data_IF_613802609889
#
_entry.id   IF_613802609889
#
_cell.length_a   1.000
_cell.length_b   1.000
_cell.length_c   1.000
_cell.angle_alpha   90.00
_cell.angle_beta   90.00
_cell.angle_gamma   90.00
#
_symmetry.space_group_name_H-M   'P 1'
#
loop_
_entity.id
_entity.type
_entity.pdbx_description
1 polymer ?
#
# COMPACT_ATOMS: atom_id res chain seq x y z
N UNK A 1 -6.34 14.14 -37.35
CA UNK A 1 -6.37 13.82 -36.08
C UNK A 1 -5.31 12.67 -36.14
N UNK A 2 -4.18 12.60 -35.70
CA UNK A 2 -3.12 11.74 -35.81
C UNK A 2 -3.76 10.61 -35.06
N UNK A 3 -3.06 9.16 -35.57
CA UNK A 3 -3.39 7.99 -35.81
C UNK A 3 -3.19 7.70 -34.20
N UNK A 4 -3.60 7.58 -33.18
CA UNK A 4 -3.79 6.71 -31.68
C UNK A 4 -3.24 5.83 -31.93
N UNK A 5 -1.92 5.62 -30.82
CA UNK A 5 -1.09 4.50 -30.83
C UNK A 5 -2.00 3.25 -30.05
N UNK A 6 -1.24 1.87 -30.66
CA UNK A 6 -2.47 0.78 -30.51
C UNK A 6 -1.53 0.35 -28.65
N UNK A 7 -0.51 0.82 -28.25
CA UNK A 7 0.04 0.47 -26.95
C UNK A 7 0.26 1.76 -26.15
N UNK A 8 0.71 1.46 -24.78
CA UNK A 8 0.81 2.22 -24.24
C UNK A 8 2.23 3.24 -24.37
N UNK A 9 2.45 4.23 -24.33
CA UNK A 9 3.64 4.84 -24.43
C UNK A 9 4.85 3.76 -23.83
N UNK A 10 5.59 3.62 -23.71
CA UNK A 10 6.78 2.90 -22.94
C UNK A 10 7.68 4.11 -22.06
N UNK A 11 7.35 3.66 -21.13
CA UNK A 11 8.38 4.17 -20.05
C UNK A 11 9.87 3.57 -19.72
N UNK A 12 10.83 4.71 -19.62
CA UNK A 12 11.98 3.86 -19.38
C UNK A 12 11.99 2.73 -18.18
N UNK A 13 13.04 2.15 -18.23
CA UNK A 13 13.12 0.99 -17.33
C UNK A 13 14.98 0.85 -16.93
N UNK A 14 15.21 0.51 -16.12
CA UNK A 14 16.48 0.30 -15.50
C UNK A 14 16.58 -1.14 -16.15
N UNK A 15 17.75 -1.34 -16.71
CA UNK A 15 17.82 -2.64 -17.56
C UNK A 15 18.28 -3.76 -16.26
N UNK A 16 17.39 -5.06 -16.48
CA UNK A 16 17.42 -6.07 -15.79
C UNK A 16 18.92 -6.73 -15.24
N UNK A 17 19.76 -6.51 -15.47
CA UNK A 17 21.62 -7.01 -15.29
C UNK A 17 21.34 -6.06 -14.56
N UNK A 18 21.34 -5.03 -14.29
CA UNK A 18 21.91 -3.69 -13.29
C UNK A 18 20.80 -3.32 -12.01
N UNK A 19 19.71 -3.18 -12.17
CA UNK A 19 18.56 -3.28 -11.28
C UNK A 19 18.77 -3.90 -10.06
N UNK A 20 19.15 -5.70 -10.27
CA UNK A 20 18.92 -6.68 -9.92
C UNK A 20 20.20 -6.68 -8.84
N UNK A 21 20.81 -5.31 -8.66
CA UNK A 21 22.05 -5.22 -7.84
C UNK A 21 21.89 -3.58 -7.03
N UNK A 22 21.07 -3.38 -6.69
CA UNK A 22 20.30 -1.89 -6.25
C UNK A 22 19.26 -1.95 -5.89
N UNK A 23 19.20 -0.94 -4.65
CA UNK A 23 17.26 -0.44 -4.68
C UNK A 23 16.93 0.36 -5.03
N UNK A 24 17.62 1.00 -6.20
CA UNK A 24 16.95 2.43 -6.67
C UNK A 24 16.01 2.07 -7.86
N UNK A 25 14.89 2.94 -8.16
CA UNK A 25 13.29 2.68 -8.58
C UNK A 25 13.51 2.27 -10.42
N UNK A 26 12.90 0.89 -10.46
CA UNK A 26 12.97 0.77 -11.40
C UNK A 26 12.45 1.35 -12.82
N UNK A 27 11.30 1.46 -12.51
CA UNK A 27 10.39 2.12 -13.28
C UNK A 27 10.61 3.47 -13.65
N UNK A 28 11.81 4.81 -14.44
CA UNK A 28 12.37 5.85 -14.03
C UNK A 28 11.09 6.99 -14.80
N UNK A 29 9.71 6.85 -15.08
CA UNK A 29 8.98 7.90 -15.23
C UNK A 29 8.87 7.95 -16.66
N UNK A 30 8.10 9.23 -16.76
CA UNK A 30 7.76 9.81 -18.52
C UNK A 30 8.63 10.81 -18.15
N UNK A 31 8.97 11.70 -19.25
CA UNK A 31 9.20 12.93 -19.75
C UNK A 31 7.77 13.68 -20.21
N UNK A 32 8.10 15.25 -19.90
CA UNK A 32 7.05 15.81 -20.27
C UNK A 32 6.32 15.35 -21.70
N UNK A 33 7.23 15.39 -22.65
CA UNK A 33 6.68 14.94 -23.92
C UNK A 33 6.09 13.30 -24.12
N UNK A 34 6.63 12.55 -23.77
CA UNK A 34 6.01 11.28 -23.52
C UNK A 34 5.02 11.26 -22.99
N UNK A 35 4.57 11.93 -21.83
CA UNK A 35 3.16 12.53 -20.98
C UNK A 35 2.29 13.07 -22.02
N UNK A 36 2.61 14.03 -22.76
CA UNK A 36 1.47 14.51 -23.62
C UNK A 36 1.43 13.57 -24.81
N UNK A 37 2.59 12.69 -25.27
CA UNK A 37 2.03 11.55 -26.22
C UNK A 37 1.13 11.00 -25.52
N UNK A 38 1.09 10.18 -24.54
CA UNK A 38 0.18 9.14 -24.20
C UNK A 38 -1.07 9.66 -23.35
N UNK A 39 -1.04 10.96 -23.18
CA UNK A 39 -2.12 11.85 -22.84
C UNK A 39 -3.63 11.79 -23.81
N UNK A 40 -2.91 12.08 -25.23
CA UNK A 40 -3.16 12.32 -26.21
C UNK A 40 -4.53 10.78 -27.04
N UNK A 41 -4.21 9.70 -26.37
CA UNK A 41 -4.66 8.74 -26.35
C UNK A 41 -5.53 8.49 -25.86
N UNK A 42 -5.94 9.31 -24.77
CA UNK A 42 -7.32 9.60 -23.80
C UNK A 42 -8.47 10.19 -24.81
N UNK A 43 -9.81 9.41 -24.79
CA UNK A 43 -10.89 9.56 -25.72
C UNK A 43 -11.39 10.58 -25.30
N UNK A 44 -11.29 11.25 -24.33
CA UNK A 44 -12.19 12.52 -23.53
C UNK A 44 -13.62 11.58 -23.23
N UNK A 45 -13.55 10.57 -22.84
CA UNK A 45 -15.15 9.68 -22.64
C UNK A 45 -16.10 10.94 -21.94
N UNK A 46 -17.04 10.99 -22.33
CA UNK A 46 -18.58 11.90 -21.59
C UNK A 46 -18.72 11.07 -20.36
N UNK A 47 -18.84 9.82 -20.33
CA UNK A 47 -19.34 9.07 -19.02
C UNK A 47 -18.53 8.91 -17.99
N UNK A 48 -16.86 9.14 -18.51
CA UNK A 48 -15.79 8.48 -17.78
C UNK A 48 -15.80 7.47 -16.70
N UNK A 49 -15.79 6.20 -17.32
CA UNK A 49 -15.98 4.91 -16.56
C UNK A 49 -14.41 5.03 -15.43
N UNK A 50 -13.69 5.63 -15.55
CA UNK A 50 -12.27 5.67 -14.82
C UNK A 50 -12.39 6.21 -13.67
N UNK A 51 -13.19 7.23 -13.35
CA UNK A 51 -13.62 8.55 -12.34
C UNK A 51 -14.46 7.28 -11.64
N UNK A 52 -15.41 6.54 -11.91
CA UNK A 52 -16.11 5.60 -11.42
C UNK A 52 -15.19 4.45 -10.35
N UNK A 53 -14.50 4.36 -10.71
CA UNK A 53 -13.70 3.03 -10.53
C UNK A 53 -12.38 3.35 -9.87
N UNK A 54 -12.12 4.73 -9.87
CA UNK A 54 -10.76 5.07 -8.65
C UNK A 54 -11.83 5.41 -7.26
N UNK A 55 -10.94 4.43 -6.05
CA UNK A 55 -11.76 4.78 -5.12
C UNK A 55 -11.75 6.42 -4.50
N UNK A 56 -11.02 7.16 -4.90
CA UNK A 56 -10.96 8.58 -4.44
C UNK A 56 -11.54 9.38 -5.64
N UNK A 57 -12.00 9.01 -6.48
CA UNK A 57 -12.74 9.48 -7.73
C UNK A 57 -12.01 10.60 -8.53
N UNK A 58 -10.81 10.37 -8.77
CA UNK A 58 -9.78 11.38 -9.45
C UNK A 58 -10.23 12.16 -10.49
N UNK A 59 -11.08 13.63 -11.03
CA UNK A 59 -10.84 13.75 -12.51
C UNK A 59 -10.29 13.53 -13.62
N UNK A 60 -9.90 11.97 -13.90
CA UNK A 60 -9.12 11.71 -14.56
C UNK A 60 -9.62 12.07 -16.39
N UNK A 61 -10.22 12.56 -16.76
CA UNK A 61 -10.51 13.21 -18.35
C UNK A 61 -10.14 14.19 -17.81
N UNK A 62 -10.22 15.16 -16.92
CA UNK A 62 -9.60 16.71 -16.64
C UNK A 62 -8.48 16.76 -16.81
N UNK A 63 -7.72 16.24 -16.05
CA UNK A 63 -6.21 16.10 -15.65
C UNK A 63 -5.15 15.86 -16.94
N UNK A 64 -5.90 14.48 -17.36
CA UNK A 64 -5.26 14.18 -18.73
C UNK A 64 -5.06 15.24 -20.12
N UNK A 65 -6.27 16.00 -19.80
CA UNK A 65 -6.83 16.94 -20.75
C UNK A 65 -5.53 18.26 -19.98
N UNK A 66 -5.50 18.60 -19.30
CA UNK A 66 -4.51 19.47 -18.78
C UNK A 66 -3.52 19.37 -19.20
N UNK A 67 -2.45 17.50 -19.00
CA UNK A 67 -1.10 17.33 -19.58
C UNK A 67 -1.28 17.49 -21.04
N UNK A 68 -2.41 17.57 -22.24
CA UNK A 68 -2.72 17.58 -23.52
C UNK A 68 -2.38 18.76 -23.96
N UNK A 69 -3.12 19.77 -23.40
CA UNK A 69 -2.76 21.41 -23.60
C UNK A 69 -1.90 22.16 -22.95
N UNK A 70 -0.78 21.10 -22.58
CA UNK A 70 0.35 21.91 -21.84
C UNK A 70 0.55 22.51 -20.23
N UNK A 71 -0.49 21.81 -19.85
CA UNK A 71 -0.52 22.52 -18.67
C UNK A 71 -0.41 21.95 -17.20
N UNK A 72 0.84 21.53 -17.20
CA UNK A 72 1.04 20.91 -15.64
C UNK A 72 0.47 21.68 -14.08
N UNK A 73 0.69 22.57 -13.90
CA UNK A 73 -0.12 22.96 -13.05
C UNK A 73 -1.22 23.13 -12.97
N UNK A 74 -2.13 23.20 -13.65
CA UNK A 74 -3.68 22.98 -13.57
C UNK A 74 -4.00 21.56 -13.73
N UNK A 75 -2.92 20.35 -14.49
CA UNK A 75 -3.19 19.42 -14.21
C UNK A 75 -2.84 18.43 -12.81
N UNK A 76 -1.58 19.24 -12.40
CA UNK A 76 -1.85 19.12 -10.32
C UNK A 76 -2.55 19.67 -9.32
N UNK A 77 -2.95 20.62 -10.13
CA UNK A 77 -4.65 21.72 -9.26
C UNK A 77 -5.33 20.64 -9.29
N UNK A 78 -6.04 20.18 -10.47
CA UNK A 78 -6.84 18.94 -10.36
C UNK A 78 -6.63 17.60 -9.72
N UNK A 79 -6.09 16.61 -9.62
CA UNK A 79 -4.80 15.83 -8.78
C UNK A 79 -5.35 15.81 -7.32
N UNK A 80 -4.93 16.81 -6.93
CA UNK A 80 -4.67 17.21 -5.78
C UNK A 80 -5.94 17.92 -4.73
N UNK A 81 -6.73 18.15 -5.64
CA UNK A 81 -8.07 18.40 -5.00
C UNK A 81 -9.11 16.75 -4.56
N UNK A 82 -8.27 15.73 -5.47
CA UNK A 82 -8.73 13.90 -4.86
C UNK A 82 -7.94 13.57 -4.22
N UNK A 83 -6.62 13.89 -4.53
CA UNK A 83 -5.37 12.36 -3.85
C UNK A 83 -4.64 13.46 -3.05
N UNK A 84 -4.62 12.64 -1.88
CA UNK A 84 -3.10 13.54 -0.84
C UNK A 84 -2.07 12.44 -1.21
N UNK A 85 -1.57 11.67 -1.92
CA UNK A 85 -0.70 11.01 -2.07
C UNK A 85 -0.50 10.32 -3.75
N UNK A 86 -0.37 11.23 -4.45
CA UNK A 86 -0.35 10.83 -5.98
C UNK A 86 0.72 10.22 -6.65
N UNK A 87 1.59 11.08 -6.29
CA UNK A 87 2.90 10.23 -6.20
C UNK A 87 3.07 8.75 -6.49
N UNK A 88 2.31 8.98 -4.70
CA UNK A 88 2.47 6.95 -4.51
C UNK A 88 1.56 6.15 -5.22
N UNK A 89 0.15 6.82 -5.28
CA UNK A 89 -0.55 6.08 -6.24
C UNK A 89 -0.05 5.62 -7.53
N UNK A 90 0.08 6.62 -8.37
CA UNK A 90 0.98 6.35 -9.70
C UNK A 90 1.46 5.49 -9.84
N UNK A 91 2.50 5.20 -8.66
CA UNK A 91 3.66 3.83 -8.50
C UNK A 91 2.26 2.64 -8.30
N UNK A 92 1.79 2.58 -7.65
CA UNK A 92 1.44 1.34 -6.62
C UNK A 92 0.33 0.63 -6.64
N UNK A 93 -0.39 1.75 -7.16
CA UNK A 93 -2.04 1.13 -7.53
C UNK A 93 -1.91 0.18 -8.33
N UNK A 94 -3.23 -1.11 -8.51
CA UNK A 94 -2.81 -1.93 -9.35
C UNK A 94 -4.16 -1.44 -10.69
N UNK A 95 -3.81 -0.53 -11.48
CA UNK A 95 -4.31 0.33 -12.52
C UNK A 95 -5.56 -0.35 -12.95
N UNK A 96 -4.36 -1.98 -13.33
CA UNK A 96 -5.14 -2.70 -14.09
C UNK A 96 -6.55 -3.75 -13.29
N UNK A 97 -6.96 -3.46 -12.20
CA UNK A 97 -7.92 -3.71 -11.82
C UNK A 97 -8.98 -2.36 -11.11
N UNK A 98 -8.46 -1.23 -11.60
CA UNK A 98 -9.27 -0.57 -11.23
C UNK A 98 -9.11 0.59 -12.38
N UNK A 99 -9.03 2.15 -12.49
CA UNK A 99 -9.42 2.76 -13.41
C UNK A 99 -8.81 2.51 -15.37
N UNK A 100 -8.05 1.73 -15.19
CA UNK A 100 -7.51 1.20 -16.74
C UNK A 100 -8.20 0.31 -17.40
N UNK A 101 -8.32 -0.52 -16.28
CA UNK A 101 -9.72 -1.80 -16.38
C UNK A 101 -10.84 -1.71 -17.27
N UNK A 102 -11.50 -0.26 -16.91
CA UNK A 102 -12.92 0.55 -17.28
C UNK A 102 -12.68 1.50 -18.28
N UNK A 103 -11.17 1.61 -18.94
CA UNK A 103 -10.61 2.90 -19.85
C UNK A 103 -11.16 2.21 -21.36
N UNK A 104 -12.10 2.90 -22.07
CA UNK A 104 -12.68 2.65 -23.14
C UNK A 104 -12.03 2.61 -24.07
N UNK A 105 -10.68 2.74 -23.89
CA UNK A 105 -9.28 2.53 -25.69
C UNK A 105 -9.03 1.19 -25.52
N UNK A 106 -9.08 0.50 -24.00
CA UNK A 106 -8.30 -1.08 -23.74
C UNK A 106 -9.66 -1.39 -23.56
N UNK A 107 -10.66 -1.47 -23.79
CA UNK A 107 -11.69 -2.30 -23.85
C UNK A 107 -11.87 -2.95 -25.76
N UNK A 108 -11.02 -2.46 -27.01
CA UNK A 108 -10.89 -2.60 -28.01
C UNK A 108 -9.68 -3.94 -27.75
N UNK A 109 -9.78 -5.23 -28.46
CA UNK A 109 -9.23 -5.91 -28.13
C UNK A 109 -7.08 -5.34 -28.97
N UNK A 110 -7.71 -4.52 -29.89
CA UNK A 110 -6.51 -4.09 -30.77
C UNK A 110 -5.53 -2.49 -29.94
N UNK A 111 -6.46 -2.23 -28.46
CA UNK A 111 -5.38 -1.24 -27.92
C UNK A 111 -5.18 -1.34 -26.23
N UNK A 112 -4.10 -1.39 -26.00
CA UNK A 112 -3.99 -1.08 -24.59
C UNK A 112 -4.61 0.04 -23.97
N UNK A 113 -5.33 0.13 -22.71
CA UNK A 113 -5.75 1.38 -21.78
C UNK A 113 -4.56 2.45 -21.66
N UNK A 114 -5.21 3.36 -21.29
CA UNK A 114 -4.19 5.15 -21.23
C UNK A 114 -3.84 4.56 -20.29
N UNK A 115 -2.42 5.15 -20.20
CA UNK A 115 -1.60 4.98 -18.83
C UNK A 115 -2.05 5.86 -17.88
N UNK A 116 -2.97 5.93 -17.28
CA UNK A 116 -3.45 6.69 -16.10
C UNK A 116 -2.66 6.42 -15.39
N UNK A 117 -2.06 6.03 -14.58
CA UNK A 117 -1.42 5.95 -12.92
C UNK A 117 0.40 5.98 -13.89
N UNK A 118 0.43 6.13 -14.42
CA UNK A 118 1.96 6.64 -15.09
C UNK A 118 1.83 8.46 -15.37
N UNK A 119 1.05 8.73 -15.80
CA UNK A 119 0.25 9.98 -15.95
C UNK A 119 0.67 10.66 -14.70
N UNK A 120 -1.01 10.05 -13.68
CA UNK A 120 -0.72 10.66 -12.28
C UNK A 120 0.97 11.06 -11.69
N UNK A 121 1.76 9.61 -11.70
CA UNK A 121 3.01 10.25 -11.53
C UNK A 121 3.55 11.16 -12.20
N UNK A 122 3.88 11.31 -13.48
CA UNK A 122 4.15 12.66 -14.04
C UNK A 122 3.83 13.92 -13.55
N UNK A 123 2.57 14.10 -13.18
CA UNK A 123 2.27 15.32 -12.66
C UNK A 123 2.42 15.55 -11.34
N UNK A 124 1.73 14.27 -10.23
CA UNK A 124 2.97 15.02 -9.15
C UNK A 124 4.42 14.74 -9.33
N UNK A 125 5.47 14.17 -9.60
CA UNK A 125 6.64 14.15 -9.69
C UNK A 125 7.22 15.49 -10.07
N UNK A 126 6.51 16.02 -11.10
CA UNK A 126 6.79 17.31 -11.89
C UNK A 126 5.82 18.31 -10.73
N UNK A 127 5.46 17.92 -10.15
CA UNK A 127 5.22 19.25 -8.73
C UNK A 127 5.85 19.73 -7.41
N UNK A 128 6.65 18.25 -7.71
CA UNK A 128 8.00 18.60 -5.79
C UNK A 128 9.02 19.43 -6.99
N UNK A 129 9.63 19.55 -8.11
CA UNK A 129 10.46 20.64 -8.50
C UNK A 129 9.68 21.72 -8.88
N UNK A 130 8.60 22.04 -8.38
CA UNK A 130 8.12 23.25 -8.28
C UNK A 130 7.60 24.04 -7.29
N UNK A 131 8.04 25.36 -6.85
CA UNK A 131 7.96 25.92 -5.74
C UNK A 131 6.43 25.80 -5.45
N UNK A 132 5.60 25.61 -4.38
CA UNK A 132 4.61 25.65 -4.04
C UNK A 132 4.21 26.37 -2.51
N UNK A 133 3.68 27.03 -2.67
CA UNK A 133 3.24 27.62 -1.48
C UNK A 133 1.82 27.64 -0.95
N UNK A 134 1.48 26.75 -0.11
CA UNK A 134 -0.26 25.98 0.12
C UNK A 134 -0.54 27.42 0.90
N UNK A 135 -2.16 27.63 0.66
CA UNK A 135 -2.48 28.59 1.43
C UNK A 135 -2.67 28.86 2.70
N UNK A 136 -2.76 29.58 3.47
CA UNK A 136 -2.94 29.55 4.79
C UNK A 136 -4.50 28.81 5.18
N UNK A 137 -5.12 28.02 5.40
CA UNK A 137 -6.27 27.65 6.09
C UNK A 137 -6.51 27.63 7.59
N UNK A 138 -7.10 28.63 8.23
CA UNK A 138 -8.01 28.84 9.99
C UNK A 138 -8.26 27.44 10.15
N UNK A 139 -7.63 27.08 11.28
CA UNK A 139 -7.51 25.69 11.95
C UNK A 139 -8.42 25.98 13.06
N UNK A 140 -10.20 25.97 12.71
CA UNK A 140 -11.20 26.95 13.94
C UNK A 140 -12.40 25.76 13.89
N UNK A 141 -12.42 24.77 13.26
CA UNK A 141 -13.59 23.80 13.28
C UNK A 141 -12.99 22.87 14.20
N UNK A 142 -12.31 22.36 14.73
CA UNK A 142 -12.27 21.53 15.89
C UNK A 142 -10.83 20.69 15.77
N UNK A 143 -10.81 19.93 16.56
CA UNK A 143 -9.63 19.04 16.87
C UNK A 143 -10.28 17.62 16.03
N UNK A 144 -8.99 16.49 15.69
CA UNK A 144 -9.21 15.41 15.08
C UNK A 144 -7.99 14.68 15.61
N UNK A 145 -7.96 13.32 16.30
CA UNK A 145 -7.11 12.61 16.27
C UNK A 145 -6.86 11.62 15.10
N UNK A 146 -5.98 11.27 14.57
CA UNK A 146 -5.59 10.23 13.37
C UNK A 146 -4.77 9.33 13.84
N UNK A 147 -4.97 8.00 14.77
CA UNK A 147 -4.29 7.30 14.67
C UNK A 147 -3.68 6.19 13.63
N UNK A 148 -2.23 6.19 13.72
CA UNK A 148 -1.66 5.45 12.63
C UNK A 148 -1.40 6.45 11.36
N UNK A 149 0.00 6.50 10.59
CA UNK A 149 0.16 7.26 9.73
C UNK A 149 0.40 6.58 8.07
N UNK A 150 0.02 5.93 7.99
CA UNK A 150 -0.13 4.90 6.85
C UNK A 150 -0.99 5.17 6.09
N UNK A 151 -1.22 5.22 4.67
CA UNK A 151 -1.61 5.97 3.76
C UNK A 151 -3.54 6.63 4.09
N UNK A 152 -4.16 5.90 4.59
CA UNK A 152 -5.69 5.97 5.13
C UNK A 152 -5.48 7.49 6.02
N UNK A 153 -4.54 7.25 7.01
CA UNK A 153 -4.64 8.51 7.94
C UNK A 153 -3.79 9.55 7.48
N UNK A 154 -2.81 9.98 6.95
CA UNK A 154 -2.42 11.53 6.49
C UNK A 154 -3.66 12.04 5.08
N UNK A 155 -4.40 10.96 4.61
CA UNK A 155 -5.70 11.38 3.67
C UNK A 155 -6.63 11.70 4.31
N UNK A 156 -7.11 10.91 5.61
CA UNK A 156 -7.99 11.81 6.72
C UNK A 156 -7.99 13.61 7.24
N UNK A 157 -6.29 13.46 7.98
CA UNK A 157 -5.81 14.67 7.94
C UNK A 157 -5.51 15.61 7.34
N UNK A 158 -5.01 15.16 5.86
CA UNK A 158 -4.50 16.55 4.81
C UNK A 158 -6.10 16.66 4.35
N UNK A 159 -7.18 16.15 4.45
CA UNK A 159 -8.33 16.34 3.68
C UNK A 159 -9.08 17.16 4.74
N UNK A 160 -9.03 16.25 6.32
CA UNK A 160 -9.76 17.77 7.70
C UNK A 160 -9.05 19.30 7.81
N UNK A 161 -7.48 19.41 7.96
CA UNK A 161 -6.75 20.15 7.73
C UNK A 161 -7.59 21.13 6.40
N UNK A 162 -7.53 21.08 4.86
CA UNK A 162 -8.03 21.24 4.24
C UNK A 162 -9.83 22.23 4.44
N UNK A 163 -10.32 21.14 5.56
CA UNK A 163 -11.68 21.92 5.63
C UNK A 163 -11.22 22.67 6.97
N UNK A 164 -10.56 23.09 7.67
CA UNK A 164 -9.97 24.16 8.77
C UNK A 164 -10.08 23.24 10.52
N UNK A 165 -9.96 21.94 10.46
CA UNK A 165 -9.85 20.87 11.54
C UNK A 165 -7.80 21.08 11.78
N UNK A 166 -8.08 21.62 12.59
CA UNK A 166 -6.85 20.98 13.63
C UNK A 166 -6.68 19.34 14.05
N UNK A 167 -5.70 18.77 13.03
CA UNK A 167 -5.14 17.31 13.34
C UNK A 167 -3.82 16.82 13.76
N UNK A 168 -4.05 15.71 14.38
CA UNK A 168 -2.94 15.07 14.71
C UNK A 168 -2.35 13.61 14.61
N UNK A 169 -1.81 13.23 14.07
CA UNK A 169 -1.43 12.04 13.69
C UNK A 169 -0.41 11.43 14.85
N UNK A 170 -0.77 10.25 15.72
CA UNK A 170 -0.22 9.39 16.30
C UNK A 170 0.30 8.13 15.43
N UNK A 171 1.71 7.85 15.35
CA UNK A 171 2.01 6.85 14.59
C UNK A 171 3.17 6.50 15.37
N UNK A 172 2.67 4.52 15.44
CA UNK A 172 3.62 4.08 16.48
C UNK A 172 5.64 3.85 16.28
N UNK A 173 5.83 3.92 14.78
CA UNK A 173 6.97 3.69 14.08
C UNK A 173 7.64 5.34 14.32
N UNK A 174 8.97 5.13 14.28
CA UNK A 174 9.53 6.91 14.32
C UNK A 174 9.47 7.33 12.98
N UNK A 175 9.01 6.84 11.89
CA UNK A 175 8.32 7.10 10.88
C UNK A 175 7.01 7.05 9.93
N UNK A 176 6.42 8.12 9.47
CA UNK A 176 5.60 8.04 8.96
C UNK A 176 5.52 7.43 7.61
N UNK A 177 4.10 6.94 7.40
CA UNK A 177 4.09 6.32 5.65
C UNK A 177 3.43 4.76 6.09
N UNK A 178 3.50 4.49 6.99
CA UNK A 178 3.18 3.24 7.49
C UNK A 178 3.61 1.90 6.37
N UNK A 179 2.97 0.82 5.75
CA UNK A 179 3.20 0.26 4.41
C UNK A 179 4.14 0.65 3.31
N UNK A 180 4.11 2.32 3.15
CA UNK A 180 4.93 2.57 2.12
C UNK A 180 6.13 3.22 2.60
N UNK A 181 6.36 3.15 3.99
CA UNK A 181 8.10 3.29 4.56
C UNK A 181 8.46 2.26 4.36
N UNK A 182 7.68 1.13 5.48
CA UNK A 182 8.31 -0.17 5.78
C UNK A 182 7.90 -1.85 4.99
N UNK A 183 7.01 -1.21 4.33
CA UNK A 183 6.96 -2.61 3.45
C UNK A 183 7.42 -2.17 1.98
N UNK A 184 7.03 -1.79 1.22
CA UNK A 184 6.86 -1.48 -0.11
C UNK A 184 8.44 -1.15 -0.46
N UNK A 185 9.41 -2.22 -1.46
CA UNK A 185 10.91 -1.56 -1.20
C UNK A 185 10.72 0.07 -1.98
N UNK A 186 11.72 0.20 -1.96
CA UNK A 186 12.95 1.91 -3.09
C UNK A 186 12.52 1.74 -4.58
N UNK A 187 12.79 0.28 -4.99
CA UNK A 187 12.86 -0.09 -6.22
C UNK A 187 11.51 -0.14 -6.55
N UNK A 188 10.23 0.08 -6.48
CA UNK A 188 8.80 0.47 -6.64
C UNK A 188 8.29 1.37 -5.98
N UNK A 189 8.71 2.02 -4.65
CA UNK A 189 8.29 3.56 -4.33
C UNK A 189 9.66 4.06 -3.23
N UNK A 190 10.07 5.08 -4.11
CA UNK A 190 11.48 5.89 -3.34
C UNK A 190 10.93 6.50 -1.73
N UNK A 191 11.57 6.01 -0.68
CA UNK A 191 11.14 6.70 0.44
C UNK A 191 11.19 8.15 0.20
N UNK A 192 12.11 8.82 -0.23
CA UNK A 192 12.14 9.88 -0.74
C UNK A 192 10.90 11.01 -0.94
N UNK A 193 10.11 10.10 -2.24
CA UNK A 193 9.10 10.32 -2.55
C UNK A 193 7.84 10.34 -1.42
N UNK A 194 7.94 9.34 -0.68
CA UNK A 194 7.13 9.09 0.82
C UNK A 194 7.19 10.49 1.60
N UNK A 195 8.43 10.83 1.60
CA UNK A 195 9.06 11.84 2.74
C UNK A 195 8.37 13.29 2.01
N UNK A 196 8.41 13.50 0.49
CA UNK A 196 7.65 14.54 0.34
C UNK A 196 6.71 14.40 0.51
N UNK A 197 6.06 13.49 0.15
CA UNK A 197 3.73 13.95 0.52
C UNK A 197 4.01 13.61 1.48
N UNK A 198 4.76 12.86 2.64
CA UNK A 198 4.40 13.50 4.54
C UNK A 198 4.73 14.81 4.92
N UNK A 199 5.82 15.34 3.95
CA UNK A 199 6.12 17.06 4.45
C UNK A 199 4.97 17.30 3.34
N UNK A 200 3.96 17.53 2.26
CA UNK A 200 2.77 18.46 2.00
C UNK A 200 2.24 18.09 3.06
N UNK A 201 1.95 17.24 4.35
CA UNK A 201 0.78 16.62 4.46
C UNK A 201 1.15 17.85 5.79
N UNK A 202 2.13 17.83 6.58
CA UNK A 202 2.88 18.77 7.36
C UNK A 202 2.67 19.75 7.27
N UNK A 203 2.81 20.65 5.60
CA UNK A 203 2.94 21.68 5.52
C UNK A 203 1.63 22.52 5.33
N UNK A 204 0.18 21.24 5.03
CA UNK A 204 -1.27 21.71 5.35
C UNK A 204 -1.51 21.86 7.01
N UNK A 205 -0.74 22.21 7.79
CA UNK A 205 -0.55 21.94 9.36
C UNK A 205 -0.93 21.16 10.02
N UNK A 206 -0.60 20.02 9.40
CA UNK A 206 -1.34 18.41 9.83
C UNK A 206 0.01 18.38 11.16
N UNK A 207 -0.30 17.89 12.51
CA UNK A 207 0.98 17.46 13.28
C UNK A 207 0.97 16.38 13.49
N UNK A 208 2.40 15.59 13.32
CA UNK A 208 2.42 14.30 13.39
C UNK A 208 3.53 14.13 14.03
N UNK A 209 2.73 13.34 15.56
CA UNK A 209 3.68 12.93 16.38
C UNK A 209 3.94 11.12 16.16
N UNK A 210 5.58 11.28 15.65
CA UNK A 210 6.00 9.64 16.02
C UNK A 210 6.35 8.97 17.35
N UNK A 211 6.42 7.76 17.41
CA UNK A 211 6.97 7.12 18.72
C UNK A 211 6.14 7.01 19.34
N UNK A 212 4.72 6.74 19.32
CA UNK A 212 3.51 7.54 19.98
C UNK A 212 2.41 5.91 19.58
N UNK A 213 2.56 4.84 20.47
CA UNK A 213 1.91 4.23 20.67
C UNK A 213 0.63 3.79 21.30
N UNK A 214 -0.45 4.31 20.50
CA UNK A 214 -1.64 4.48 21.60
C UNK A 214 -2.22 3.04 21.70
N UNK A 215 -2.77 3.20 23.23
CA UNK A 215 -2.90 2.26 23.96
C UNK A 215 -1.44 1.74 25.09
N UNK A 216 -0.52 2.44 25.00
CA UNK A 216 0.74 2.23 25.43
C UNK A 216 1.17 3.69 25.67
N UNK A 217 1.57 4.78 25.08
CA UNK A 217 2.34 5.62 25.65
C UNK A 217 0.82 6.75 25.67
N UNK A 218 0.01 6.54 25.18
CA UNK A 218 -1.02 7.23 25.66
C UNK A 218 -2.32 6.41 25.80
N UNK A 219 -3.43 7.04 26.60
CA UNK A 219 -4.24 5.58 26.53
C UNK A 219 -5.23 6.46 25.58
N UNK A 220 -6.33 5.95 24.94
CA UNK A 220 -7.36 6.20 24.31
C UNK A 220 -8.57 6.64 24.64
N UNK A 221 -8.94 6.60 26.21
CA UNK A 221 -9.59 7.76 27.18
C UNK A 221 -9.27 9.02 26.76
N UNK A 222 -7.89 9.44 26.72
CA UNK A 222 -7.41 10.75 26.86
C UNK A 222 -7.05 11.38 25.82
N UNK A 223 -6.81 10.18 24.10
CA UNK A 223 -7.30 10.97 23.82
C UNK A 223 -8.77 11.41 22.96
N UNK A 224 -9.86 10.55 23.46
CA UNK A 224 -11.05 11.25 23.18
C UNK A 224 -11.56 12.15 24.35
N UNK A 225 -10.77 12.46 25.31
CA UNK A 225 -11.26 13.34 26.26
C UNK A 225 -10.36 15.06 25.38
N UNK A 226 -9.12 15.06 24.87
CA UNK A 226 -8.59 15.82 24.07
C UNK A 226 -9.22 16.63 22.48
N UNK A 227 -9.84 15.31 22.03
CA UNK A 227 -10.15 15.85 20.65
C UNK A 227 -12.06 15.81 20.08
N UNK A 228 -12.31 16.21 19.25
CA UNK A 228 -13.64 16.21 19.23
C UNK A 228 -14.06 14.74 18.65
N UNK A 229 -13.06 14.17 17.58
CA UNK A 229 -13.23 12.99 16.93
C UNK A 229 -11.91 12.34 17.00
N UNK A 230 -12.05 10.75 16.51
CA UNK A 230 -10.82 10.16 16.32
C UNK A 230 -11.27 9.49 15.14
N UNK A 231 -10.07 9.24 14.05
CA UNK A 231 -9.76 8.37 13.23
C UNK A 231 -8.85 7.22 13.10
N UNK A 232 -9.28 5.82 13.62
CA UNK A 232 -8.34 4.88 13.39
C UNK A 232 -8.07 4.04 12.10
N UNK A 233 -6.84 3.94 11.88
CA UNK A 233 -6.16 3.78 10.42
C UNK A 233 -4.35 2.83 11.02
N UNK A 234 -4.78 2.02 11.94
CA UNK A 234 -3.61 1.34 12.19
C UNK A 234 -3.32 -0.16 11.65
N UNK A 235 -4.26 -0.41 10.41
CA UNK A 235 -3.76 -1.37 9.65
C UNK A 235 -3.91 -3.01 10.05
N UNK A 236 -3.77 -3.74 9.11
CA UNK A 236 -3.56 -4.79 9.15
C UNK A 236 -2.05 -5.55 9.46
N UNK A 237 -1.22 -5.13 10.12
CA UNK A 237 0.66 -5.06 10.50
C UNK A 237 0.82 -6.91 10.86
N UNK A 238 -0.08 -7.62 11.57
CA UNK A 238 0.37 -8.81 12.06
C UNK A 238 0.57 -9.81 11.44
N UNK A 239 1.69 -10.38 11.19
CA UNK A 239 1.94 -11.56 10.44
C UNK A 239 1.34 -12.91 10.82
N UNK A 240 1.24 -13.52 9.89
CA UNK A 240 0.90 -15.40 9.82
C UNK A 240 1.88 -15.80 9.59
N UNK A 241 2.23 -17.18 10.45
CA UNK A 241 2.79 -17.52 10.49
C UNK A 241 2.59 -19.54 9.89
N UNK A 242 3.09 -19.86 9.25
CA UNK A 242 2.05 -21.27 8.85
C UNK A 242 1.94 -22.22 9.50
N UNK A 243 2.85 -22.47 10.61
CA UNK A 243 3.21 -22.79 11.90
C UNK A 243 3.15 -24.39 12.37
N UNK A 244 4.13 -24.69 10.93
CA UNK A 244 4.93 -25.90 10.83
C UNK A 244 6.00 -26.39 11.26
N UNK A 245 6.73 -27.32 11.60
CA UNK A 245 7.62 -27.69 11.85
C UNK A 245 9.13 -26.78 11.23
N UNK A 246 10.12 -26.60 12.56
CA UNK A 246 10.99 -25.78 11.91
C UNK A 246 10.75 -24.20 12.26
N UNK A 247 9.77 -23.66 12.14
CA UNK A 247 9.50 -22.30 11.81
C UNK A 247 9.95 -21.63 12.89
N UNK A 248 10.66 -22.31 14.07
CA UNK A 248 11.56 -21.18 14.39
C UNK A 248 13.20 -21.32 14.42
N UNK A 249 13.52 -22.02 12.96
CA UNK A 249 15.06 -22.04 12.67
C UNK A 249 15.54 -20.63 12.45
N UNK A 250 17.02 -20.31 12.39
CA UNK A 250 17.74 -19.32 12.30
C UNK A 250 17.40 -19.01 10.50
N UNK A 251 17.31 -18.60 9.70
CA UNK A 251 16.36 -18.24 8.40
C UNK A 251 15.59 -17.96 8.07
N UNK A 252 14.24 -18.10 8.99
CA UNK A 252 12.97 -18.36 8.83
C UNK A 252 12.49 -16.87 9.07
N UNK A 253 12.16 -16.33 8.26
CA UNK A 253 11.41 -14.72 8.20
C UNK A 253 9.88 -14.46 8.43
N UNK A 254 9.32 -13.71 8.93
CA UNK A 254 8.14 -13.40 8.63
C UNK A 254 8.04 -11.91 7.33
N UNK A 255 7.70 -11.72 6.42
CA UNK A 255 7.98 -10.91 5.37
C UNK A 255 7.64 -9.57 6.11
N UNK A 256 7.23 -9.51 7.14
CA UNK A 256 6.74 -8.00 8.09
C UNK A 256 8.38 -8.05 8.87
N UNK A 257 8.69 -8.66 9.20
CA UNK A 257 10.22 -8.45 9.72
C UNK A 257 11.09 -8.28 8.60
N UNK A 258 11.14 -9.20 7.99
CA UNK A 258 12.54 -9.04 6.40
C UNK A 258 12.07 -7.90 5.77
N UNK A 259 11.11 -7.11 5.30
CA UNK A 259 10.77 -6.27 4.78
C UNK A 259 10.96 -5.11 5.51
N UNK A 260 10.59 -5.29 7.04
CA UNK A 260 10.99 -3.83 7.64
C UNK A 260 12.70 -3.25 8.01
N UNK A 261 13.56 -4.58 8.03
CA UNK A 261 14.93 -4.68 8.15
C UNK A 261 15.27 -3.83 7.06
N UNK A 262 14.91 -4.63 5.56
CA UNK A 262 15.20 -3.94 4.52
C UNK A 262 15.08 -2.53 4.48
N UNK A 263 13.63 -2.40 4.29
CA UNK A 263 13.27 -1.28 3.97
C UNK A 263 13.35 0.43 4.99
N UNK A 264 12.27 0.13 6.02
CA UNK A 264 12.54 1.11 7.30
C UNK A 264 13.69 1.19 8.20
N UNK A 265 15.00 0.15 8.15
CA UNK A 265 16.32 -0.08 8.76
C UNK A 265 17.36 0.15 7.81
N UNK A 266 17.00 0.25 6.71
CA UNK A 266 18.03 0.20 5.28
C UNK A 266 19.16 -0.58 5.31
N UNK A 267 18.85 -1.56 6.13
CA UNK A 267 19.45 -2.80 6.48
C UNK A 267 20.38 -3.14 5.14
N UNK A 268 20.26 -3.04 4.19
CA UNK A 268 20.95 -3.40 2.84
C UNK A 268 22.49 -2.39 2.81
N UNK A 269 22.28 -1.50 3.25
CA UNK A 269 23.34 -0.60 3.29
C UNK A 269 24.09 -0.99 5.05
N UNK A 270 24.25 -2.00 5.20
CA UNK A 270 24.55 -2.22 6.93
C UNK A 270 26.26 -1.85 6.03
N UNK A 271 27.05 -2.19 6.79
CA UNK A 271 27.41 -1.47 7.92
C UNK A 271 27.14 0.29 8.25
N UNK A 272 26.56 0.85 7.05
CA UNK A 272 26.63 2.51 7.07
C UNK A 272 25.16 2.56 7.87
N UNK A 273 24.06 1.75 8.00
CA UNK A 273 23.22 1.89 9.15
C UNK A 273 23.42 0.58 9.96
N UNK A 274 22.50 0.70 10.91
CA UNK A 274 23.32 -0.35 12.33
C UNK A 274 22.38 -1.64 12.20
N UNK A 275 21.04 -1.68 11.20
CA UNK A 275 20.55 -2.89 11.34
C UNK A 275 20.85 -3.96 10.50
N UNK A 276 20.96 -5.04 11.05
CA UNK A 276 21.57 -6.27 9.16
C UNK A 276 20.66 -6.65 9.37
N UNK A 277 20.68 -7.15 7.93
CA UNK A 277 19.75 -8.20 7.55
C UNK A 277 20.56 -9.63 6.77
N UNK A 278 20.29 -10.44 7.20
CA UNK A 278 20.82 -11.98 6.56
C UNK A 278 20.47 -12.08 5.28
N UNK A 279 21.75 -12.65 4.81
CA UNK A 279 21.97 -12.40 2.81
C UNK A 279 22.19 -13.90 2.37
N UNK A 280 21.06 -14.44 2.71
CA UNK A 280 20.52 -16.06 1.78
C UNK A 280 21.34 -16.30 0.73
N UNK A 281 21.88 -17.24 0.39
CA UNK A 281 22.24 -17.55 -1.17
C UNK A 281 21.38 -18.28 -1.75
N UNK A 282 20.15 -19.31 -1.00
CA UNK A 282 19.38 -19.76 -1.59
C UNK A 282 17.69 -19.71 -0.85
N UNK A 283 17.25 -18.65 -0.92
CA UNK A 283 16.37 -17.69 -0.84
C UNK A 283 14.67 -18.41 -0.85
N UNK A 284 14.00 -18.99 -0.48
CA UNK A 284 12.86 -19.81 -0.89
C UNK A 284 11.25 -18.33 0.39
N UNK A 285 10.50 -17.82 -1.31
CA UNK A 285 9.42 -16.83 -0.50
C UNK A 285 8.38 -17.33 -0.67
N UNK A 286 7.67 -17.36 0.53
CA UNK A 286 6.10 -18.37 0.43
C UNK A 286 5.15 -17.55 0.69
N UNK A 287 4.48 -17.40 -0.79
CA UNK A 287 3.45 -16.75 -1.32
C UNK A 287 3.23 -16.04 -2.68
N UNK A 288 2.07 -15.38 -3.11
CA UNK A 288 2.09 -15.37 -4.44
C UNK A 288 1.58 -13.56 -4.65
N UNK A 289 1.01 -12.82 -3.48
CA UNK A 289 0.78 -11.29 -3.28
C UNK A 289 2.30 -9.97 -4.13
N UNK A 290 1.89 -9.12 -3.86
CA UNK A 290 2.79 -7.95 -3.92
C UNK A 290 4.00 -8.46 -2.99
N UNK A 291 3.94 -8.24 -1.33
CA UNK A 291 4.45 -8.98 -0.39
C UNK A 291 5.57 -9.87 -0.74
N UNK A 292 5.19 -10.85 -1.60
CA UNK A 292 6.33 -12.11 -2.00
C UNK A 292 6.82 -12.07 -3.22
N UNK A 293 6.62 -10.58 -4.17
CA UNK A 293 7.36 -10.27 -5.10
C UNK A 293 8.84 -9.15 -4.60
N UNK A 294 7.59 -8.15 -3.32
CA UNK A 294 8.57 -7.64 -3.01
C UNK A 294 9.76 -8.25 -2.13
N UNK A 295 9.09 -9.39 -1.32
CA UNK A 295 10.89 -10.52 -0.64
C UNK A 295 11.65 -10.81 -1.72
N UNK A 296 10.50 -11.40 -2.28
CA UNK A 296 11.69 -12.32 -3.29
C UNK A 296 12.84 -11.43 -4.21
N UNK A 297 12.83 -10.33 -4.80
CA UNK A 297 13.19 -9.09 -5.76
C UNK A 297 14.21 -8.28 -4.48
N UNK A 298 13.52 -7.82 -2.88
CA UNK A 298 14.57 -7.66 -1.79
C UNK A 298 16.07 -8.60 -1.75
N UNK A 299 15.43 -10.05 -1.68
CA UNK A 299 16.73 -10.88 -1.38
C UNK A 299 17.21 -11.15 -2.48
N UNK A 300 16.74 -10.87 -4.23
CA UNK A 300 18.14 -10.73 -5.22
C UNK A 300 18.71 -10.18 -5.08
N UNK A 301 18.02 -8.64 -4.63
CA UNK A 301 19.50 -7.32 -4.42
C UNK A 301 20.20 -7.26 -3.32
N UNK A 302 19.77 -8.58 -2.14
CA UNK A 302 20.88 -8.27 -1.24
C UNK A 302 21.88 -9.13 -1.41
N UNK A 303 21.85 -10.03 -2.90
CA UNK A 303 23.22 -10.43 -3.21
C UNK A 303 22.92 -12.25 -3.47
N UNK A 304 21.72 -12.76 -3.05
CA UNK A 304 20.60 -14.05 -3.26
C UNK A 304 21.40 -14.70 -4.41
N UNK A 305 22.07 -15.71 -4.88
CA UNK A 305 22.35 -16.81 -6.27
C UNK A 305 21.12 -16.87 -6.97
N UNK A 306 19.81 -17.88 -6.00
CA UNK A 306 18.68 -18.56 -6.08
C UNK A 306 17.71 -17.53 -5.45
N UNK A 307 16.74 -17.28 -5.94
CA UNK A 307 15.44 -16.58 -5.55
C UNK A 307 14.73 -18.12 -5.83
N UNK A 308 13.75 -18.50 -5.19
CA UNK A 308 12.34 -19.42 -5.54
C UNK A 308 11.07 -19.12 -4.68
N UNK A 309 10.49 -18.08 -5.43
CA UNK A 309 8.71 -18.48 -4.95
C UNK A 309 8.28 -19.72 -4.92
N UNK A 310 7.98 -20.17 -3.61
CA UNK A 310 6.52 -21.16 -3.79
C UNK A 310 5.14 -20.37 -3.44
N UNK A 311 4.43 -21.38 -4.79
CA UNK A 311 2.81 -20.69 -4.35
C UNK A 311 1.94 -21.98 -4.84
N UNK A 312 1.12 -22.19 -3.92
CA UNK A 312 0.02 -22.91 -3.19
C UNK A 312 -0.72 -22.84 -4.83
N UNK A 313 -1.11 -21.83 -5.41
CA UNK A 313 -1.64 -21.86 -6.97
C UNK A 313 -1.01 -22.10 -8.05
N UNK A 314 -1.81 -21.83 -8.92
CA UNK A 314 -1.15 -21.41 -10.80
C UNK A 314 -0.70 -20.14 -10.88
N UNK A 315 0.05 -19.92 -11.47
CA UNK A 315 0.35 -18.70 -12.72
C UNK A 315 -0.92 -17.77 -12.73
N UNK A 316 -1.59 -18.00 -13.00
CA UNK A 316 -2.72 -17.58 -13.39
C UNK A 316 -3.88 -17.24 -12.29
N UNK A 317 -3.84 -17.56 -10.80
CA UNK A 317 -4.50 -17.25 -9.76
C UNK A 317 -3.46 -16.21 -9.06
N UNK A 318 -2.45 -16.24 -9.79
CA UNK A 318 -1.02 -15.13 -8.39
C UNK A 318 -2.07 -13.59 -8.60
N UNK A 319 -2.26 -13.37 -7.23
CA UNK A 319 -2.62 -11.65 -6.83
C UNK A 319 -1.10 -10.97 -7.38
N UNK A 320 -0.36 -10.70 -7.19
CA UNK A 320 0.38 -9.64 -7.38
C UNK A 320 0.18 -8.72 -8.63
N UNK A 321 0.58 -7.77 -8.55
CA UNK A 321 0.43 -6.80 -9.87
C UNK A 321 1.39 -7.23 -11.23
N UNK A 322 0.83 -7.28 -12.13
CA UNK A 322 1.29 -7.90 -13.13
C UNK A 322 2.96 -7.21 -13.40
N UNK A 323 3.03 -5.80 -13.96
CA UNK A 323 4.31 -5.73 -13.90
C UNK A 323 5.49 -5.93 -12.51
N UNK A 324 4.92 -6.43 -11.87
CA UNK A 324 6.12 -6.84 -10.61
C UNK A 324 6.55 -8.24 -10.71
N UNK A 325 5.13 -8.94 -11.06
CA UNK A 325 5.50 -10.03 -11.41
C UNK A 325 6.75 -10.22 -12.87
N UNK A 326 6.58 -9.62 -13.84
CA UNK A 326 7.20 -9.42 -14.99
C UNK A 326 8.60 -9.18 -14.76
N UNK A 327 8.85 -7.74 -13.72
CA UNK A 327 10.29 -7.57 -13.63
C UNK A 327 10.51 -9.01 -12.23
N UNK A 328 9.94 -9.32 -11.62
CA UNK A 328 10.73 -10.56 -10.94
C UNK A 328 11.22 -11.84 -11.75
N UNK A 329 10.73 -11.74 -12.68
CA UNK A 329 10.92 -13.20 -14.06
C UNK A 329 11.91 -12.27 -14.74
N UNK A 330 11.83 -11.25 -15.09
CA UNK A 330 13.67 -9.80 -15.83
C UNK A 330 14.50 -10.17 -14.95
N UNK A 331 14.29 -10.43 -13.28
CA UNK A 331 15.69 -10.08 -12.59
C UNK A 331 15.81 -11.52 -12.05
N UNK A 332 15.42 -12.57 -12.81
CA UNK A 332 15.60 -14.03 -11.96
C UNK A 332 15.05 -14.91 -11.29
N UNK A 333 14.18 -14.62 -10.69
CA UNK A 333 12.98 -14.86 -9.89
C UNK A 333 12.69 -16.13 -10.58
N UNK A 334 13.13 -17.58 -9.90
CA UNK A 334 12.42 -18.93 -9.78
C UNK A 334 10.93 -18.99 -9.28
N UNK A 335 9.98 -19.80 -9.97
CA UNK A 335 8.73 -20.40 -9.48
C UNK A 335 8.38 -21.63 -9.44
N UNK A 336 8.16 -22.36 -8.32
CA UNK A 336 7.38 -23.54 -7.58
C UNK A 336 5.90 -22.91 -7.33
N UNK A 337 5.22 -23.12 -8.53
CA UNK A 337 3.45 -23.32 -8.85
C UNK A 337 3.10 -24.44 -8.00
N UNK A 338 2.17 -24.19 -7.42
CA UNK A 338 1.41 -25.95 -6.96
C UNK A 338 1.94 -26.47 -5.89
N UNK A 339 2.61 -25.36 -5.41
CA UNK A 339 4.07 -26.05 -4.23
C UNK A 339 3.18 -25.56 -3.03
N UNK A 340 3.18 -26.16 -1.69
CA UNK A 340 2.82 -25.82 -0.46
C UNK A 340 4.27 -26.29 0.39
N UNK A 341 4.74 -25.54 1.46
CA UNK A 341 5.66 -25.88 2.56
C UNK A 341 4.77 -26.69 3.47
N UNK A 342 5.72 -27.24 4.24
CA UNK A 342 5.23 -28.72 5.24
C UNK A 342 5.86 -29.06 6.32
N UNK A 343 7.49 -28.52 6.06
CA UNK A 343 8.14 -28.74 7.21
C UNK A 343 9.32 -27.72 6.46
N UNK A 344 10.22 -27.09 7.53
CA UNK A 344 11.35 -26.32 7.69
C UNK A 344 12.47 -26.98 8.62
N UNK A 345 13.34 -27.58 7.43
CA UNK A 345 14.95 -28.82 7.67
C UNK A 345 15.68 -28.04 8.22
N UNK A 346 16.19 -28.28 9.24
CA UNK A 346 17.68 -27.50 10.26
C UNK A 346 18.79 -28.36 10.08
N UNK A 347 20.07 -27.77 10.62
CA UNK A 347 20.80 -27.94 10.37
C UNK A 347 20.92 -28.61 12.72
N UNK A 348 22.17 -29.36 12.82
CA UNK A 348 22.72 -29.11 14.46
C UNK A 348 22.74 -28.25 14.57
N UNK A 349 23.13 -26.54 14.16
CA UNK A 349 23.44 -25.55 15.06
C UNK A 349 21.67 -24.51 14.93
N UNK A 350 20.60 -25.30 14.17
CA UNK A 350 19.55 -24.70 14.17
C UNK A 350 19.34 -23.67 12.84
N UNK A 351 20.50 -23.85 12.08
CA UNK A 351 20.38 -23.10 10.78
C UNK A 351 18.97 -23.56 9.21
N UNK A 352 18.50 -22.87 8.94
CA UNK A 352 17.69 -23.65 7.96
C UNK A 352 18.92 -23.98 6.67
N UNK A 353 18.57 -25.20 6.21
CA UNK A 353 18.87 -26.03 5.05
C UNK A 353 17.89 -26.32 3.85
N UNK A 354 17.25 -26.48 4.11
CA UNK A 354 15.75 -26.99 3.07
C UNK A 354 14.57 -26.75 3.45
N UNK A 355 13.58 -25.95 2.69
CA UNK A 355 12.20 -26.47 3.02
C UNK A 355 11.48 -27.62 2.37
N UNK A 356 11.03 -28.31 2.90
CA UNK A 356 9.95 -29.61 2.56
C UNK A 356 8.75 -29.39 2.17
N UNK A 357 8.58 -29.63 0.75
CA UNK A 357 7.32 -28.98 0.39
C UNK A 357 6.49 -30.17 -0.10
N UNK A 358 5.14 -30.10 -0.49
CA UNK A 358 4.27 -31.35 -1.27
C UNK A 358 3.56 -30.33 -2.50
N UNK A 359 3.44 -31.01 -3.30
CA UNK A 359 2.60 -30.80 -4.80
C UNK A 359 1.67 -30.15 -4.55
N UNK A 360 0.72 -29.18 -5.43
CA UNK A 360 -0.98 -29.04 -5.07
C UNK A 360 -1.66 -29.61 -6.29
N UNK A 361 -2.64 -29.58 -6.33
CA UNK A 361 -3.64 -29.60 -7.71
C UNK A 361 -4.91 -28.44 -7.48
N UNK A 362 -5.16 -27.86 -8.83
CA UNK A 362 -6.26 -27.08 -8.62
C UNK A 362 -7.85 -27.44 -8.03
N UNK A 363 -8.41 -27.75 -7.22
CA UNK A 363 -9.91 -28.00 -7.13
C UNK A 363 -10.77 -26.98 -7.65
N UNK A 364 -11.98 -27.23 -7.45
CA UNK A 364 -13.05 -26.05 -7.62
C UNK A 364 -12.46 -24.58 -6.88
N UNK A 365 -13.29 -23.43 -7.27
CA UNK A 365 -13.09 -22.31 -7.18
C UNK A 365 -13.61 -21.90 -5.44
N UNK A 366 -12.90 -21.10 -4.76
CA UNK A 366 -13.41 -20.66 -3.25
C UNK A 366 -13.63 -19.47 -3.62
N UNK A 367 -14.33 -18.69 -2.05
CA UNK A 367 -15.54 -17.65 -2.21
C UNK A 367 -14.50 -16.38 -2.69
N UNK A 368 -13.33 -16.10 -2.99
CA UNK A 368 -12.84 -15.35 -4.21
C UNK A 368 -12.48 -15.56 -5.31
N UNK A 369 -13.04 -16.76 -5.93
CA UNK A 369 -13.06 -17.34 -7.37
C UNK A 369 -12.07 -17.85 -7.98
N UNK A 370 -10.74 -18.18 -6.97
CA UNK A 370 -9.59 -18.29 -7.14
C UNK A 370 -9.69 -20.15 -6.98
N UNK A 371 -8.93 -20.86 -7.78
CA UNK A 371 -9.61 -22.64 -7.38
C UNK A 371 -8.68 -22.51 -6.13
N UNK A 372 -8.94 -23.55 -5.35
CA UNK A 372 -8.45 -24.25 -4.00
C UNK A 372 -7.22 -25.24 -4.41
N UNK A 373 -6.68 -24.95 -3.27
CA UNK A 373 -5.31 -25.63 -3.65
C UNK A 373 -5.74 -27.11 -2.74
N UNK A 374 -5.37 -28.34 -3.80
CA UNK A 374 -5.49 -29.85 -2.30
C UNK A 374 -4.36 -30.46 -2.76
N UNK A 375 -3.53 -30.87 -1.55
CA UNK A 375 -2.28 -31.85 -1.64
C UNK A 375 -2.32 -32.77 -2.50
N UNK A 376 -1.47 -33.23 -3.11
CA UNK A 376 -1.32 -34.58 -3.86
C UNK A 376 -0.06 -35.54 -2.72
N UNK A 377 -1.03 -36.68 -2.49
CA UNK A 377 0.15 -37.06 -1.56
C UNK A 377 1.23 -37.70 -1.83
N UNK A 378 2.49 -38.15 -1.24
CA UNK A 378 3.50 -39.10 -1.97
C UNK A 378 4.31 -37.83 -2.86
N UNK A 379 4.06 -36.68 -2.93
CA UNK A 379 4.59 -35.61 -3.73
C UNK A 379 5.46 -35.03 -2.83
N UNK A 380 5.87 -35.29 -1.76
CA UNK A 380 6.84 -34.33 -1.08
C UNK A 380 8.41 -34.24 -1.68
N UNK A 381 8.94 -33.03 -2.00
CA UNK A 381 10.28 -32.63 -2.41
C UNK A 381 11.02 -31.64 -1.39
N UNK A 382 12.22 -31.73 -1.57
CA UNK A 382 13.00 -30.91 -1.02
C UNK A 382 13.74 -30.05 -1.52
N UNK A 383 13.26 -28.18 -1.23
CA UNK A 383 14.03 -27.39 -1.83
C UNK A 383 15.24 -26.91 -1.26
N UNK A 384 16.40 -26.66 -1.50
CA UNK A 384 17.64 -26.31 -0.97
C UNK A 384 17.19 -24.85 -0.76
N UNK A 385 17.33 -24.70 0.63
CA UNK A 385 17.08 -22.84 1.40
C UNK A 385 18.01 -22.85 2.84
N UNK A 386 19.29 -21.54 2.80
CA UNK A 386 19.49 -20.97 3.30
C UNK A 386 18.51 -19.86 4.57
N UNK A 387 17.44 -19.67 3.76
CA UNK A 387 16.86 -18.32 3.99
C UNK A 387 15.14 -18.79 3.59
N UNK A 388 14.31 -18.39 4.15
CA UNK A 388 12.90 -18.53 4.14
C UNK A 388 12.17 -17.21 4.75
N UNK A 389 10.96 -16.39 3.89
CA UNK A 389 10.51 -15.54 3.84
C UNK A 389 8.87 -15.77 3.57
N UNK A 390 7.88 -16.21 4.78
CA UNK A 390 6.80 -16.20 5.06
C UNK A 390 5.89 -15.07 4.89
N UNK A 391 5.48 -15.07 3.48
CA UNK A 391 4.59 -13.54 2.27
C UNK A 391 3.12 -14.53 2.63
N UNK A 392 2.66 -14.42 3.69
CA UNK A 392 1.15 -15.44 3.48
C UNK A 392 -0.05 -14.89 4.12
N UNK A 393 0.48 -13.38 4.02
CA UNK A 393 -0.70 -12.12 4.29
C UNK A 393 -0.18 -12.11 5.87
N UNK A 394 -1.40 -10.84 6.64
CA UNK A 394 -1.29 -10.59 7.92
C UNK A 394 -2.67 -10.30 8.27
N UNK A 395 -2.68 -9.86 9.46
CA UNK A 395 -3.70 -10.00 10.33
C UNK A 395 -4.23 -8.62 11.21
N UNK A 396 -5.47 -8.43 11.76
CA UNK A 396 -5.58 -6.75 12.56
C UNK A 396 -4.46 -7.00 13.33
N UNK A 397 -3.82 -5.34 13.71
CA UNK A 397 -3.32 -5.16 14.53
C UNK A 397 -4.28 -4.98 15.93
N UNK A 398 -3.45 -5.60 16.70
CA UNK A 398 -4.22 -6.03 18.27
C UNK A 398 -3.85 -5.16 19.19
N UNK A 399 -2.56 -4.54 19.09
CA UNK A 399 -1.87 -3.46 20.35
C UNK A 399 -3.57 -2.70 20.62
N UNK A 400 -3.89 -1.85 20.12
CA UNK A 400 -4.56 -1.49 20.37
C UNK A 400 -6.32 -1.98 20.70
N UNK A 401 -6.76 -2.90 19.56
CA UNK A 401 -7.75 -3.78 20.16
C UNK A 401 -7.65 -4.43 21.41
N UNK A 402 -6.44 -4.68 21.74
CA UNK A 402 -6.77 -5.32 23.54
C UNK A 402 -6.90 -4.90 24.30
N UNK A 403 -6.43 -3.41 24.37
CA UNK A 403 -6.54 -2.36 25.30
C UNK A 403 -7.93 -1.99 25.17
N UNK A 404 -8.50 -2.05 24.67
CA UNK A 404 -9.91 -1.15 23.92
C UNK A 404 -11.05 -2.20 23.61
N UNK A 405 -11.55 -2.91 24.95
CA UNK A 405 -12.20 -3.88 24.55
C UNK A 405 -13.94 -3.51 24.45
N UNK A 406 -14.17 -1.98 24.41
CA UNK A 406 -15.14 -1.70 24.10
C UNK A 406 -15.72 -1.25 22.47
N UNK A 407 -14.55 -1.33 21.86
CA UNK A 407 -14.56 -1.16 20.33
C UNK A 407 -15.05 -2.89 19.63
N UNK A 408 -16.24 -2.81 18.87
CA UNK A 408 -16.48 -4.14 18.48
C UNK A 408 -15.64 -4.61 17.07
N UNK A 409 -15.61 -5.88 17.09
CA UNK A 409 -14.83 -6.33 16.12
C UNK A 409 -15.68 -7.13 15.62
N UNK A 410 -15.20 -7.30 14.01
CA UNK A 410 -16.45 -8.30 13.39
C UNK A 410 -15.91 -10.03 13.34
N UNK A 411 -16.32 -11.20 13.10
CA UNK A 411 -15.94 -12.38 13.56
C UNK A 411 -13.83 -12.69 12.41
N UNK A 412 -13.59 -11.85 12.08
CA UNK A 412 -11.70 -11.95 11.76
C UNK A 412 -11.17 -11.50 12.92
N UNK A 413 -11.70 -10.44 13.42
CA UNK A 413 -10.52 -9.52 14.67
C UNK A 413 -10.34 -7.92 14.27
N UNK A 414 -11.21 -7.75 12.24
CA UNK A 414 -10.98 -6.36 12.52
C UNK A 414 -11.58 -5.61 12.77
N UNK A 415 -11.89 -4.16 12.87
CA UNK A 415 -12.63 -3.42 13.75
C UNK A 415 -14.22 -3.12 12.90
N UNK A 416 -15.41 -3.40 13.65
CA UNK A 416 -16.57 -3.14 12.77
C UNK A 416 -16.71 -1.88 13.06
N UNK A 417 -17.16 -1.72 11.94
CA UNK A 417 -16.90 -0.11 11.16
C UNK A 417 -18.32 0.10 10.19
N UNK A 418 -18.67 1.19 9.90
CA UNK A 418 -20.14 1.27 8.95
C UNK A 418 -19.56 1.65 7.35
N UNK A 419 -19.60 0.95 6.76
CA UNK A 419 -18.94 1.10 5.05
C UNK A 419 -19.48 2.36 4.25
N UNK A 420 -20.80 2.96 5.00
CA UNK A 420 -21.29 4.01 4.05
C UNK A 420 -20.37 5.40 4.78
N UNK A 421 -19.98 5.36 6.33
CA UNK A 421 -19.65 6.32 7.67
C UNK A 421 -18.56 5.92 8.46
N UNK A 422 -17.71 4.93 8.12
CA UNK A 422 -16.83 4.55 8.63
C UNK A 422 -16.86 4.68 10.27
N UNK A 423 -18.06 5.39 10.91
CA UNK A 423 -18.57 4.67 11.88
C UNK A 423 -18.13 3.98 12.76
N UNK A 424 -17.84 3.70 14.15
CA UNK A 424 -17.66 2.75 14.50
C UNK A 424 -18.96 2.15 15.63
N UNK A 425 -18.37 1.33 16.48
CA UNK A 425 -19.97 1.02 17.91
C UNK A 425 -19.52 2.46 19.13
N UNK A 426 -18.26 2.93 19.15
CA UNK A 426 -18.32 3.99 19.57
C UNK A 426 -18.77 5.57 19.10
N UNK A 427 -19.48 6.32 19.73
CA UNK A 427 -19.89 7.48 19.22
C UNK A 427 -18.41 8.36 19.11
N UNK A 428 -18.48 9.32 17.97
CA UNK A 428 -16.99 10.04 18.25
C UNK A 428 -15.94 9.47 17.38
N UNK A 429 -15.58 7.87 17.48
CA UNK A 429 -14.65 6.88 16.79
C UNK A 429 -15.28 6.39 15.42
N UNK A 430 -14.55 6.81 14.59
CA UNK A 430 -14.17 6.10 13.00
C UNK A 430 -12.90 5.32 12.71
N UNK A 431 -13.25 4.44 12.30
CA UNK A 431 -11.85 3.57 11.34
C UNK A 431 -12.14 3.33 9.76
N UNK A 432 -10.79 3.23 9.25
CA UNK A 432 -10.76 2.42 8.40
C UNK A 432 -9.62 2.14 7.42
N UNK A 433 -9.56 2.05 5.87
CA UNK A 433 -8.64 0.87 5.38
C UNK A 433 -8.29 -0.69 6.27
N UNK A 434 -6.98 -0.77 5.72
CA UNK A 434 -6.94 -2.08 6.07
C UNK A 434 -7.17 -2.78 7.59
N UNK A 435 -7.28 -1.78 8.95
CA UNK A 435 -7.95 -2.05 9.89
C UNK A 435 -9.26 -2.85 10.11
N UNK A 436 -10.14 -2.09 8.99
CA UNK A 436 -11.66 -2.52 8.69
C UNK A 436 -11.94 -3.30 7.65
N UNK A 437 -11.21 -3.57 6.57
CA UNK A 437 -11.35 -4.58 5.11
C UNK A 437 -10.57 -5.53 5.58
N UNK A 438 -9.13 -5.28 6.19
CA UNK A 438 -8.09 -6.62 6.15
C UNK A 438 -7.72 -5.71 4.72
N UNK A 439 -6.46 -6.65 4.46
CA UNK A 439 -5.21 -6.46 4.01
C UNK A 439 -5.54 -6.04 2.19
N UNK A 440 -5.79 -5.04 1.77
CA UNK A 440 -6.12 -4.18 0.58
C UNK A 440 -5.21 -3.55 -0.36
N UNK A 441 -5.53 -2.96 -0.67
CA UNK A 441 -4.47 -1.72 -1.64
C UNK A 441 -4.42 0.05 -0.54
N UNK A 442 -3.70 0.46 -1.34
CA UNK A 442 -3.19 2.16 -1.12
C UNK A 442 -4.31 2.82 -1.19
N UNK A 443 -4.60 3.04 -2.29
CA UNK A 443 -5.83 3.44 -2.65
C UNK A 443 -7.32 3.47 -1.93
N UNK A 444 -7.37 2.02 -1.85
CA UNK A 444 -9.08 1.72 -1.01
C UNK A 444 -8.70 2.19 0.29
N UNK A 445 -7.76 2.06 0.89
CA UNK A 445 -7.53 2.82 2.50
C UNK A 445 -7.47 4.21 2.40
N UNK A 446 -6.97 4.87 1.27
CA UNK A 446 -7.64 6.70 1.28
C UNK A 446 -8.46 7.00 1.02
N UNK A 447 -9.33 6.13 -0.18
CA UNK A 447 -10.96 5.84 -0.21
C UNK A 447 -11.57 6.05 1.28
N UNK A 448 -11.32 4.85 1.66
CA UNK A 448 -11.67 4.90 3.42
C UNK A 448 -11.91 6.69 4.28
N UNK A 449 -10.44 6.80 4.41
CA UNK A 449 -9.82 7.80 4.47
C UNK A 449 -10.89 9.43 3.86
N UNK A 450 -10.96 9.26 2.70
CA UNK A 450 -11.80 10.38 2.00
C UNK A 450 -13.44 10.26 2.20
N UNK A 451 -14.23 9.30 2.69
CA UNK A 451 -15.68 9.14 3.46
C UNK A 451 -15.18 9.84 5.08
N UNK A 452 -14.32 9.23 5.32
CA UNK A 452 -14.22 9.33 6.75
C UNK A 452 -13.97 10.79 7.23
N UNK A 453 -13.19 11.63 6.25
CA UNK A 453 -12.97 12.96 7.15
C UNK A 453 -14.09 13.99 6.09
N UNK A 454 -14.74 13.25 5.67
CA UNK A 454 -16.28 14.14 5.36
C UNK A 454 -17.14 13.43 6.41
N UNK A 455 -17.08 12.55 7.02
CA UNK A 455 -18.34 12.17 7.83
C UNK A 455 -17.92 12.32 9.81
N UNK A 456 -16.15 12.71 9.43
CA UNK A 456 -15.68 13.53 10.75
C UNK A 456 -16.71 14.16 11.27
N UNK A 457 -16.18 15.32 9.77
CA UNK A 457 -16.54 16.87 9.63
C UNK A 457 -17.84 16.96 9.51
N UNK A 458 -19.08 16.16 9.17
CA UNK A 458 -20.47 15.92 9.54
C UNK A 458 -21.00 15.64 11.11
N UNK A 459 -20.31 14.96 11.88
CA UNK A 459 -20.16 14.67 13.24
C UNK A 459 -19.90 16.35 14.04
N UNK A 460 -18.71 15.99 14.24
CA UNK A 460 -18.43 17.41 14.46
C UNK A 460 -18.90 18.95 15.33
N UNK A 461 -19.42 19.14 13.78
CA UNK A 461 -20.54 19.90 13.14
C UNK A 461 -21.40 19.67 13.47
N UNK A 462 -22.18 18.62 13.88
CA UNK A 462 -23.56 18.73 14.45
C UNK A 462 -23.68 18.59 15.57
N UNK A 463 -22.26 17.46 16.69
CA UNK A 463 -22.07 17.77 18.01
C UNK A 463 -21.80 19.02 18.44
N UNK A 464 -21.61 20.32 17.98
CA UNK A 464 -21.38 21.28 18.32
C UNK A 464 -22.32 22.53 18.18
N UNK A 465 -23.45 22.08 17.07
CA UNK A 465 -24.62 22.98 17.22
C UNK A 465 -25.63 22.03 17.89
N UNK A 466 -25.80 21.28 18.40
CA UNK A 466 -26.31 20.00 19.51
C UNK A 466 -25.88 21.11 20.91
N UNK A 467 -24.64 21.24 21.18
CA UNK A 467 -24.02 21.90 22.80
C UNK A 467 -24.56 23.13 22.41
N UNK A 468 -24.65 24.00 21.41
CA UNK A 468 -25.03 25.43 21.38
C UNK A 468 -26.86 25.57 21.89
N UNK A 469 -27.14 24.44 21.46
CA UNK A 469 -29.01 24.45 21.70
C UNK A 469 -28.82 24.16 22.79
N UNK A 470 -28.47 23.09 23.28
CA UNK A 470 -28.26 22.75 25.15
C UNK A 470 -27.85 23.79 25.86
N UNK A 471 -27.14 24.92 25.39
CA UNK A 471 -26.36 25.58 26.56
C UNK A 471 -26.97 27.10 26.61
N UNK A 472 -28.45 27.08 25.65
CA UNK A 472 -29.63 28.43 25.76
C UNK A 472 -30.59 27.67 26.39
N UNK A 473 -30.94 26.50 26.55
CA UNK A 473 -32.12 26.04 27.76
C UNK A 473 -31.59 25.89 29.29
#
# INVERSE_FOLDING_TARGET
MPKRSYIQTPMAEQEPTIRKNNFEEVAMGYTVEQGKLEASRCLQCKDAPCIKHCPVMIDIPGFIQAIKDDDMPKAYQIINRYSNLPAICGRVCPQEKQCEMVCKLGKSKKFEPVAIGKLERLVADWSFEQSSKDKDVKLDKGKVAVVGGGPSGPTVAGDLAKMGYETTIFEALHKAGGVLSYGIPEFRLPKEIVDKEIQQIKDLGVNIQTNVVVGKTIDMQEVMDEFDACYIAIGAGTPKFLGISGSGLKGVYASSEFLTRVNLMHGYDFPNYDTPVEKGRNVVVIGGGNVAMDSARSAKRLGAEKVTVVYRRSKDELPARKEEFYHSVEEGIEYSWLTNPVEYLGDENGNLIGVKCIKMELGTPDDSGRRRPVPIPGSEFIIKADEAVEAIGQGANRVLLDVFPELDLNHWGYIDADEETCATSISGIFAGGDIVTGAATVILAMGAGKLAAKEISNYVTQEKAKNREGSLQ
#
